data_IF_564824282221
#
_entry.id   IF_564824282221
#
_cell.length_a   1.000
_cell.length_b   1.000
_cell.length_c   1.000
_cell.angle_alpha   90.00
_cell.angle_beta   90.00
_cell.angle_gamma   90.00
#
_symmetry.space_group_name_H-M   'P 1'
#
loop_
_entity.id
_entity.type
_entity.pdbx_description
1 polymer ?
#
# COMPACT_ATOMS: atom_id res chain seq x y z
N UNK A 1 -65.91 48.31 -5.08
CA UNK A 1 -64.20 48.26 -4.08
C UNK A 1 -63.87 46.60 -4.45
N UNK A 2 -62.62 46.52 -5.19
CA UNK A 2 -62.15 45.74 -4.94
C UNK A 2 -60.19 45.96 -4.34
N UNK A 3 -60.11 44.79 -3.93
CA UNK A 3 -58.69 44.80 -2.63
C UNK A 3 -57.67 44.04 -3.36
N UNK A 4 -56.40 44.42 -4.10
CA UNK A 4 -55.58 44.11 -4.68
C UNK A 4 -55.41 42.48 -4.21
N UNK A 5 -55.29 41.58 -4.48
CA UNK A 5 -54.41 40.19 -4.18
C UNK A 5 -53.19 40.67 -3.92
N UNK A 6 -52.61 40.60 -2.70
CA UNK A 6 -50.86 40.42 -2.65
C UNK A 6 -50.38 38.92 -3.05
N UNK A 7 -50.08 39.39 -4.32
CA UNK A 7 -48.57 37.69 -5.10
C UNK A 7 -48.03 37.73 -3.81
N UNK A 8 -47.72 36.04 -3.76
CA UNK A 8 -46.60 35.61 -2.63
C UNK A 8 -45.88 34.96 -3.98
N UNK A 9 -44.54 35.23 -3.73
CA UNK A 9 -43.68 35.16 -4.48
C UNK A 9 -43.18 34.20 -3.66
N UNK A 10 -42.96 33.05 -4.58
CA UNK A 10 -42.01 31.83 -3.95
C UNK A 10 -40.80 32.02 -3.07
N UNK A 11 -40.37 31.91 -2.17
CA UNK A 11 -38.81 31.90 -1.19
C UNK A 11 -38.14 31.19 -1.77
N UNK A 12 -37.16 31.50 -2.54
CA UNK A 12 -35.97 31.16 -2.60
C UNK A 12 -35.64 30.08 -1.69
N UNK A 13 -35.01 28.33 -1.77
CA UNK A 13 -34.48 27.75 -0.60
C UNK A 13 -33.33 28.07 -0.16
N UNK A 14 -33.71 29.27 1.04
CA UNK A 14 -32.75 29.51 1.74
C UNK A 14 -32.20 28.30 2.33
N UNK A 15 -30.66 28.03 1.56
CA UNK A 15 -29.77 26.82 2.79
C UNK A 15 -29.81 27.59 3.73
N UNK A 16 -30.36 26.77 4.82
CA UNK A 16 -30.21 27.37 6.12
C UNK A 16 -28.68 27.86 6.60
N UNK A 17 -28.83 29.05 7.26
CA UNK A 17 -27.44 29.43 7.55
C UNK A 17 -26.83 28.51 8.31
N UNK A 18 -27.54 27.75 9.00
CA UNK A 18 -26.83 26.63 10.04
C UNK A 18 -26.42 25.54 9.47
N UNK A 19 -26.98 25.31 8.44
CA UNK A 19 -26.30 24.00 7.26
C UNK A 19 -24.69 24.52 6.72
N UNK A 20 -24.43 26.22 6.73
CA UNK A 20 -23.38 26.70 6.13
C UNK A 20 -22.36 26.77 7.61
N UNK A 21 -22.95 27.21 8.66
CA UNK A 21 -22.32 27.03 9.53
C UNK A 21 -21.70 25.62 10.14
N UNK A 22 -22.35 24.44 9.87
CA UNK A 22 -21.88 23.28 10.15
C UNK A 22 -20.78 22.73 8.61
N UNK A 23 -21.13 22.82 7.77
CA UNK A 23 -20.33 22.55 6.94
C UNK A 23 -18.96 23.27 7.16
N UNK A 24 -18.91 24.46 6.99
CA UNK A 24 -17.66 24.95 7.53
C UNK A 24 -16.69 24.83 8.67
N UNK A 25 -17.65 24.08 9.76
CA UNK A 25 -17.19 23.28 11.42
C UNK A 25 -16.36 22.60 11.10
N UNK A 26 -17.19 21.49 10.41
CA UNK A 26 -16.75 20.07 9.89
C UNK A 26 -15.63 20.19 8.84
N UNK A 27 -15.32 21.25 8.29
CA UNK A 27 -14.54 21.47 7.35
C UNK A 27 -12.92 21.80 8.35
N UNK A 28 -12.74 22.58 9.58
CA UNK A 28 -11.99 23.41 10.25
C UNK A 28 -11.52 22.04 11.22
N UNK A 29 -12.00 21.04 11.23
CA UNK A 29 -11.57 20.01 12.04
C UNK A 29 -11.26 18.67 12.02
N UNK A 30 -11.07 18.32 10.82
CA UNK A 30 -10.83 17.72 9.72
C UNK A 30 -8.51 18.25 9.87
N UNK A 31 -8.37 17.39 10.43
CA UNK A 31 -6.69 17.49 10.91
C UNK A 31 -5.77 16.60 9.53
N UNK A 32 -4.88 17.04 10.06
CA UNK A 32 -3.78 16.07 9.14
C UNK A 32 -4.23 14.44 9.92
N UNK A 33 -4.45 13.59 8.95
CA UNK A 33 -4.63 12.22 9.48
C UNK A 33 -2.92 11.79 9.55
N UNK A 34 -1.84 11.74 10.33
CA UNK A 34 -0.95 11.12 10.24
C UNK A 34 -0.97 9.86 10.02
N UNK A 35 -0.38 9.49 9.11
CA UNK A 35 0.18 8.20 8.62
C UNK A 35 1.02 7.22 9.58
N UNK A 36 0.56 6.35 10.22
CA UNK A 36 1.28 5.38 11.42
C UNK A 36 2.74 4.86 10.78
N UNK A 37 2.60 4.94 9.44
CA UNK A 37 3.69 4.23 8.94
C UNK A 37 3.88 5.15 7.80
N UNK A 38 5.52 5.62 7.72
CA UNK A 38 5.41 6.75 6.08
C UNK A 38 6.53 6.20 5.39
N UNK A 39 6.60 6.19 4.44
CA UNK A 39 7.61 5.90 3.30
C UNK A 39 8.53 6.31 2.69
N UNK A 40 9.73 6.76 2.59
CA UNK A 40 10.67 8.16 1.77
C UNK A 40 11.39 6.96 0.56
N UNK A 41 11.81 8.05 -0.73
CA UNK A 41 10.96 8.52 -1.04
C UNK A 41 9.43 7.93 -1.56
N UNK A 42 8.52 8.18 -2.21
CA UNK A 42 7.26 7.63 -2.86
C UNK A 42 7.32 7.17 -4.04
N UNK A 43 8.53 7.88 -5.35
CA UNK A 43 8.42 6.98 -6.05
C UNK A 43 9.93 7.63 -6.51
N UNK A 44 10.68 6.60 -7.54
CA UNK A 44 12.02 6.64 -7.55
C UNK A 44 12.53 6.02 -8.84
N UNK A 45 12.84 6.76 -10.22
CA UNK A 45 13.36 6.52 -10.90
C UNK A 45 15.09 6.14 -10.71
N UNK A 46 15.21 4.98 -11.06
CA UNK A 46 17.15 4.65 -11.20
C UNK A 46 17.32 4.15 -12.77
N UNK A 47 19.22 4.42 -13.09
CA UNK A 47 19.52 3.93 -13.96
C UNK A 47 20.28 2.43 -13.39
N UNK A 48 20.19 1.25 -14.21
CA UNK A 48 21.04 0.12 -13.81
C UNK A 48 22.34 0.65 -13.27
N UNK A 49 22.71 -0.06 -12.48
CA UNK A 49 23.49 -0.31 -11.43
C UNK A 49 23.80 1.19 -10.38
N UNK A 50 22.76 2.15 -10.21
CA UNK A 50 22.63 3.14 -9.10
C UNK A 50 22.46 2.39 -7.60
N UNK A 51 22.52 2.96 -6.92
CA UNK A 51 22.26 2.70 -5.26
C UNK A 51 21.19 3.59 -4.90
N UNK A 52 20.48 2.62 -4.25
CA UNK A 52 19.13 3.53 -3.50
C UNK A 52 18.44 3.40 -1.95
N UNK A 53 18.57 3.93 -1.25
CA UNK A 53 17.62 3.52 0.14
C UNK A 53 16.39 4.25 0.67
N UNK A 54 15.46 3.05 0.54
CA UNK A 54 14.24 3.53 1.11
C UNK A 54 14.11 3.51 2.70
N UNK A 55 13.76 4.01 3.13
CA UNK A 55 13.08 4.43 4.50
C UNK A 55 11.58 4.14 5.10
N UNK A 56 11.60 3.35 5.57
CA UNK A 56 9.93 3.39 6.42
C UNK A 56 10.31 3.65 7.81
N UNK A 57 9.27 4.54 8.13
CA UNK A 57 9.50 5.30 9.30
C UNK A 57 8.14 4.79 10.11
N UNK A 58 7.85 5.00 11.33
CA UNK A 58 6.69 4.54 12.28
C UNK A 58 6.97 4.98 14.07
N UNK A 59 5.91 5.65 14.11
CA UNK A 59 5.82 6.89 15.89
C UNK A 59 4.67 5.46 16.50
N UNK A 60 4.05 4.01 16.67
CA UNK A 60 3.30 2.96 16.74
C UNK A 60 4.08 2.92 18.03
N UNK A 61 5.55 2.62 18.56
CA UNK A 61 6.19 2.03 19.22
C UNK A 61 6.53 0.76 18.99
N UNK A 62 6.12 0.05 17.41
CA UNK A 62 5.95 -1.40 17.20
C UNK A 62 7.02 -1.51 16.83
N UNK A 63 7.24 -3.27 17.27
CA UNK A 63 8.77 -3.99 17.76
C UNK A 63 9.19 -4.41 15.94
N UNK A 64 8.20 -5.00 15.22
CA UNK A 64 8.86 -5.56 13.92
C UNK A 64 8.32 -4.81 12.59
N UNK A 65 8.84 -4.43 11.56
CA UNK A 65 8.40 -4.36 10.57
C UNK A 65 9.20 -4.58 9.59
N UNK A 66 8.59 -4.46 8.11
CA UNK A 66 8.84 -5.50 7.00
C UNK A 66 9.13 -4.75 5.71
N UNK A 67 9.36 -5.28 5.00
CA UNK A 67 9.67 -4.88 3.37
C UNK A 67 8.98 -5.74 2.55
N UNK A 68 8.10 -5.29 1.90
CA UNK A 68 7.64 -6.02 0.73
C UNK A 68 7.53 -5.46 -0.61
N UNK A 69 7.73 -6.19 -1.38
CA UNK A 69 7.31 -5.92 -2.83
C UNK A 69 6.24 -6.65 -3.37
N UNK A 70 5.77 -5.62 -4.41
CA UNK A 70 4.80 -6.00 -5.24
C UNK A 70 4.59 -5.59 -7.26
N UNK A 71 4.87 -6.94 -7.40
CA UNK A 71 5.12 -7.12 -9.02
C UNK A 71 3.75 -7.14 -9.64
N UNK A 72 3.19 -6.46 -10.67
CA UNK A 72 2.48 -6.35 -11.78
C UNK A 72 1.98 -8.34 -11.36
N UNK A 73 0.61 -8.27 -10.82
CA UNK A 73 -0.28 -9.58 -10.98
C UNK A 73 0.21 -11.03 -9.95
N UNK A 74 1.31 -10.21 -8.99
CA UNK A 74 1.52 -10.86 -7.88
C UNK A 74 1.28 -10.22 -6.69
N UNK A 75 0.69 -11.11 -5.53
CA UNK A 75 0.83 -10.91 -4.51
C UNK A 75 1.83 -9.72 -3.84
N UNK A 76 1.58 -9.02 -2.23
CA UNK A 76 3.18 -9.10 -1.57
C UNK A 76 4.06 -10.18 -1.57
N UNK A 77 5.07 -10.03 -1.63
CA UNK A 77 6.13 -10.92 -1.34
C UNK A 77 7.15 -10.16 -0.49
N UNK A 78 7.50 -10.60 1.21
CA UNK A 78 8.27 -10.25 1.51
C UNK A 78 9.99 -10.39 1.30
N UNK A 79 10.72 -9.50 1.66
CA UNK A 79 12.22 -9.25 0.84
C UNK A 79 12.88 -9.35 2.46
N UNK A 80 12.50 -8.64 3.11
CA UNK A 80 13.01 -8.74 4.03
C UNK A 80 12.24 -8.74 5.16
N UNK A 81 12.67 -8.34 7.08
CA UNK A 81 11.69 -8.65 7.94
C UNK A 81 12.53 -8.35 9.62
N UNK A 82 12.51 -7.78 10.48
CA UNK A 82 13.01 -7.07 11.72
C UNK A 82 12.18 -7.72 12.91
N UNK A 83 12.43 -8.54 13.46
CA UNK A 83 11.65 -8.92 14.58
C UNK A 83 11.69 -7.44 15.96
N UNK A 84 12.54 -6.88 16.13
CA UNK A 84 13.42 -6.09 16.71
C UNK A 84 14.13 -5.18 16.75
N UNK A 85 14.74 -4.17 17.23
CA UNK A 85 15.76 -3.35 16.59
C UNK A 85 17.45 -4.00 16.71
N UNK A 86 18.23 -3.70 15.75
CA UNK A 86 19.37 -4.07 15.65
C UNK A 86 19.56 -5.70 14.64
N UNK A 87 18.05 -6.68 14.92
CA UNK A 87 17.62 -7.39 14.04
C UNK A 87 16.99 -7.58 12.54
N UNK A 88 17.84 -8.60 11.60
CA UNK A 88 17.35 -8.24 10.43
C UNK A 88 17.38 -9.89 9.79
N UNK A 89 16.18 -10.06 9.05
CA UNK A 89 16.01 -11.57 9.05
C UNK A 89 16.09 -11.67 7.16
N UNK A 90 15.95 -12.54 6.24
CA UNK A 90 15.55 -12.70 4.67
C UNK A 90 14.12 -12.97 4.91
N UNK A 91 13.39 -12.85 3.53
CA UNK A 91 11.95 -13.10 2.91
C UNK A 91 12.06 -13.99 2.11
N UNK A 92 10.84 -14.62 1.30
CA UNK A 92 10.69 -14.53 0.00
C UNK A 92 11.75 -14.58 -0.80
N UNK A 93 12.53 -12.85 -1.10
CA UNK A 93 12.78 -12.53 -2.34
C UNK A 93 13.95 -11.52 -1.49
N UNK A 94 14.91 -11.83 -0.95
CA UNK A 94 15.76 -11.12 -0.08
C UNK A 94 16.74 -10.94 -0.92
N UNK A 95 16.88 -11.04 -2.74
CA UNK A 95 18.30 -11.17 -2.63
C UNK A 95 18.87 -9.76 -4.16
N UNK A 96 19.43 -9.13 -3.75
CA UNK A 96 19.87 -7.57 -4.54
C UNK A 96 19.62 -6.73 -3.26
N UNK A 97 18.81 -7.18 -1.91
CA UNK A 97 18.58 -5.93 -1.02
C UNK A 97 19.65 -6.46 -0.10
N UNK A 98 20.17 -4.82 0.84
CA UNK A 98 20.66 -4.95 2.38
C UNK A 98 19.43 -3.99 3.30
N UNK A 99 19.77 -4.53 4.06
CA UNK A 99 18.83 -3.58 5.05
C UNK A 99 19.23 -3.28 6.59
N UNK A 100 19.13 -2.02 7.02
CA UNK A 100 19.06 -1.66 8.30
C UNK A 100 18.43 -1.05 9.43
N UNK A 101 18.12 -1.85 10.58
CA UNK A 101 17.75 -1.59 11.64
C UNK A 101 17.71 -1.13 12.90
N UNK A 102 18.33 0.50 12.96
CA UNK A 102 19.66 0.75 14.23
C UNK A 102 18.45 1.29 15.31
N UNK A 103 17.23 1.28 14.77
CA UNK A 103 16.43 1.44 16.23
C UNK A 103 14.63 1.41 15.80
N UNK A 104 14.04 1.28 16.73
CA UNK A 104 12.74 0.58 16.33
C UNK A 104 11.58 1.27 15.34
N UNK A 105 11.92 2.75 15.39
CA UNK A 105 11.10 3.81 14.68
C UNK A 105 11.56 3.75 13.06
N UNK A 106 12.66 3.18 12.34
CA UNK A 106 13.11 3.25 11.15
C UNK A 106 13.55 1.76 10.91
N UNK A 107 13.10 1.77 9.52
CA UNK A 107 13.68 0.07 8.65
C UNK A 107 14.09 0.64 7.70
N UNK A 108 15.63 0.60 7.05
CA UNK A 108 16.08 1.27 5.49
C UNK A 108 16.13 -0.31 4.85
N UNK A 109 15.69 -0.13 3.47
CA UNK A 109 15.98 -1.17 2.73
C UNK A 109 17.15 -0.43 1.57
N UNK A 110 17.95 -1.02 1.27
CA UNK A 110 18.72 -0.83 0.31
C UNK A 110 19.10 -1.34 -0.94
N UNK A 111 19.14 -0.98 -1.88
CA UNK A 111 19.27 -1.89 -3.46
C UNK A 111 21.05 -1.34 -3.81
N UNK A 112 21.87 -1.59 -3.64
CA UNK A 112 23.80 -1.38 -3.46
C UNK A 112 23.62 -0.79 -5.15
N UNK A 113 22.89 -1.76 -6.25
CA UNK A 113 23.31 -2.00 -7.54
C UNK A 113 21.58 -2.03 -8.36
N UNK A 114 20.95 -1.14 -8.66
CA UNK A 114 19.55 -1.40 -9.42
C UNK A 114 19.47 -2.54 -10.39
N UNK A 115 18.89 -3.24 -10.34
CA UNK A 115 18.38 -4.08 -12.08
C UNK A 115 17.08 -3.96 -12.44
N UNK A 116 16.79 -4.19 -13.60
CA UNK A 116 15.39 -4.13 -14.26
C UNK A 116 14.32 -5.06 -13.19
N UNK A 117 15.18 -6.04 -13.04
CA UNK A 117 14.53 -6.91 -12.34
C UNK A 117 13.88 -6.94 -10.90
N UNK A 118 14.31 -5.67 -10.26
CA UNK A 118 14.14 -4.75 -8.99
C UNK A 118 13.25 -3.39 -9.21
N UNK A 119 12.42 -3.30 -10.73
CA UNK A 119 10.98 -2.46 -10.59
C UNK A 119 9.69 -3.40 -10.15
N UNK A 120 9.49 -2.11 -9.03
CA UNK A 120 8.41 -3.07 -8.22
C UNK A 120 7.51 -2.00 -7.79
N UNK A 121 6.36 -2.08 -7.17
CA UNK A 121 6.24 -0.69 -5.76
C UNK A 121 6.34 -1.45 -4.71
N UNK A 122 6.96 -0.85 -3.61
CA UNK A 122 7.18 -0.92 -2.55
C UNK A 122 6.75 -0.71 -1.25
N UNK A 123 6.57 -1.92 -0.34
CA UNK A 123 5.26 -1.55 1.03
C UNK A 123 6.60 -1.76 2.27
N UNK A 124 6.08 -1.11 3.14
CA UNK A 124 6.49 -1.23 4.34
C UNK A 124 5.27 -1.38 5.24
N UNK A 125 5.63 -2.46 6.47
CA UNK A 125 4.58 -2.66 7.28
C UNK A 125 5.33 -2.62 8.70
N UNK A 126 4.66 -2.52 9.94
CA UNK A 126 4.99 -2.67 11.00
C UNK A 126 3.87 -3.14 11.96
N UNK A 127 4.49 -3.87 13.06
CA UNK A 127 3.47 -4.66 14.11
C UNK A 127 3.65 -4.81 15.61
N UNK A 128 3.14 -4.91 16.73
CA UNK A 128 3.34 -4.80 17.87
C UNK A 128 4.21 -6.15 18.58
N UNK A 129 3.98 -7.43 17.59
CA UNK A 129 4.32 -8.46 18.07
C UNK A 129 4.79 -9.43 17.29
N UNK A 130 5.54 -10.18 17.01
CA UNK A 130 6.44 -11.34 16.82
C UNK A 130 4.64 -12.41 16.78
N UNK A 131 3.86 -12.62 15.52
CA UNK A 131 3.21 -13.42 15.39
C UNK A 131 4.69 -14.16 14.21
N UNK A 132 4.91 -15.36 14.89
CA UNK A 132 5.73 -16.28 14.05
C UNK A 132 4.13 -16.49 12.76
N UNK A 133 4.54 -15.94 11.35
CA UNK A 133 4.10 -16.29 10.15
C UNK A 133 4.43 -17.40 9.80
N UNK A 134 3.46 -18.62 10.84
CA UNK A 134 3.34 -20.14 10.25
C UNK A 134 2.65 -20.45 9.21
N UNK A 135 3.59 -19.96 8.26
CA UNK A 135 3.16 -20.72 6.14
C UNK A 135 1.10 -20.51 6.37
N UNK A 136 0.88 -19.88 6.41
CA UNK A 136 -0.45 -19.47 5.25
C UNK A 136 -0.18 -18.85 3.82
N UNK A 137 0.19 -20.18 3.28
CA UNK A 137 0.22 -20.52 2.04
C UNK A 137 -0.81 -19.94 1.46
N UNK A 138 -0.60 -18.93 0.40
CA UNK A 138 -1.66 -18.11 -0.23
C UNK A 138 -2.38 -19.04 -0.75
N UNK A 139 -3.85 -19.27 -0.99
CA UNK A 139 -4.98 -20.25 -1.33
C UNK A 139 -5.37 -19.40 -2.54
N UNK A 140 -4.51 -19.80 -3.68
CA UNK A 140 -4.15 -19.71 -5.04
C UNK A 140 -5.67 -21.08 -5.88
N UNK A 141 -6.95 -19.70 -5.73
CA UNK A 141 -7.95 -20.49 -6.22
C UNK A 141 -7.23 -20.75 -7.69
N UNK A 142 -7.14 -22.24 -8.06
CA UNK A 142 -6.98 -22.16 -9.52
C UNK A 142 -8.39 -22.25 -10.35
N UNK A 143 -8.39 -21.45 -11.49
CA UNK A 143 -8.77 -21.12 -12.59
C UNK A 143 -8.55 -23.20 -13.22
N UNK A 144 -9.65 -23.64 -13.26
CA UNK A 144 -9.61 -24.83 -14.32
C UNK A 144 -9.50 -24.06 -15.54
N UNK A 145 -8.48 -24.56 -16.47
CA UNK A 145 -9.14 -23.83 -17.73
C UNK A 145 -9.20 -25.36 -18.84
N UNK A 146 -10.56 -25.57 -18.74
CA UNK A 146 -11.26 -26.60 -20.19
C UNK A 146 -9.70 -26.57 -21.35
N UNK A 147 -9.55 -27.78 -21.83
CA UNK A 147 -8.83 -28.24 -22.85
C UNK A 147 -9.90 -28.58 -24.12
N UNK A 148 -10.14 -27.45 -24.97
CA UNK A 148 -10.65 -26.92 -26.40
C UNK A 148 -9.31 -27.62 -27.28
N UNK A 149 -9.77 -28.40 -28.04
CA UNK A 149 -9.17 -28.80 -29.08
C UNK A 149 -9.65 -30.53 -29.61
N UNK A 150 -10.42 -30.24 -31.03
CA UNK A 150 -10.50 -31.81 -31.72
C UNK A 150 -9.43 -32.33 -33.04
N UNK A 151 -9.27 -33.30 -32.64
CA UNK A 151 -8.48 -34.07 -33.79
C UNK A 151 -8.93 -33.83 -34.92
N UNK A 152 -8.59 -34.38 -36.13
CA UNK A 152 -7.56 -36.03 -36.67
C UNK A 152 -6.61 -36.01 -37.53
N UNK A 153 -6.47 -37.13 -38.07
CA UNK A 153 -6.12 -37.65 -38.88
C UNK A 153 -4.64 -38.71 -38.85
N UNK A 154 -4.14 -39.67 -39.73
CA UNK A 154 -5.21 -40.97 -39.61
C UNK A 154 -4.05 -41.81 -39.94
N UNK A 155 -4.14 -43.36 -39.97
CA UNK A 155 -3.46 -44.41 -40.24
C UNK A 155 -1.98 -44.52 -40.86
N UNK A 156 -1.69 -46.00 -40.59
CA UNK A 156 -0.23 -46.64 -41.09
C UNK A 156 0.03 -46.44 -42.45
N UNK A 157 1.51 -47.53 -42.48
CA UNK A 157 1.63 -48.72 -42.62
C UNK A 157 2.49 -49.72 -41.80
#
# INVERSE_FOLDING_TARGET
MHRPRRSLSPAAPAMSIGLLCCAAFSLLWAGPANADVTQSPKFQILKTGQSMTLQCAQDMNHNSMYWYRQDPGMGLRLIHYSAAEGTTDPGEVPDGYSVSRLNKTEFLLRLESAAPSQTSVYFCASSEATVLHGRLLSVHKGREALPSSLTPNSVMP
#
